data_IF_495879853210
#
_entry.id   IF_495879853210
#
_cell.length_a   1.000
_cell.length_b   1.000
_cell.length_c   1.000
_cell.angle_alpha   90.00
_cell.angle_beta   90.00
_cell.angle_gamma   90.00
#
_symmetry.space_group_name_H-M   'P 1'
#
loop_
_entity.id
_entity.type
_entity.pdbx_description
1 polymer ?
#
# COMPACT_ATOMS: atom_id res chain seq x y z
N UNK A 1 9.69 8.36 -23.27
CA UNK A 1 9.14 8.34 -22.16
C UNK A 1 10.57 8.97 -21.69
N UNK A 2 10.16 9.64 -20.87
CA UNK A 2 11.02 10.47 -20.27
C UNK A 2 12.11 9.39 -18.46
N UNK A 3 13.23 9.51 -18.71
CA UNK A 3 13.65 8.57 -17.85
C UNK A 3 13.82 8.57 -16.00
N UNK A 4 13.20 8.11 -15.87
CA UNK A 4 12.83 8.05 -14.07
C UNK A 4 14.21 8.85 -13.28
N UNK A 5 13.94 9.68 -12.71
CA UNK A 5 15.23 9.90 -11.95
C UNK A 5 14.72 9.65 -10.30
N UNK A 6 16.04 8.97 -9.47
CA UNK A 6 15.47 8.76 -8.22
C UNK A 6 15.52 10.14 -7.49
N UNK A 7 14.32 9.38 -6.36
CA UNK A 7 14.11 10.63 -5.65
C UNK A 7 15.45 11.28 -4.62
N UNK A 8 15.39 12.48 -4.34
CA UNK A 8 16.38 12.68 -3.44
C UNK A 8 17.12 12.27 -2.02
N UNK A 9 18.33 12.16 -1.55
CA UNK A 9 18.34 10.91 -0.86
C UNK A 9 17.72 11.93 0.37
N UNK A 10 17.50 13.42 0.74
CA UNK A 10 17.20 14.20 1.34
C UNK A 10 16.14 13.83 2.00
N UNK A 11 15.06 12.90 1.33
CA UNK A 11 13.76 12.82 1.81
C UNK A 11 14.18 11.23 2.84
N UNK A 12 15.15 10.77 3.21
CA UNK A 12 15.80 10.03 4.47
C UNK A 12 16.52 11.42 5.59
N UNK A 13 16.25 12.27 5.47
CA UNK A 13 16.42 13.92 6.40
C UNK A 13 15.83 13.69 7.40
N UNK A 14 15.34 13.50 8.95
CA UNK A 14 14.57 13.93 9.69
C UNK A 14 14.03 15.04 9.61
N UNK A 15 12.46 15.31 9.33
CA UNK A 15 11.79 15.89 9.53
C UNK A 15 11.56 16.55 11.20
N UNK A 16 11.80 18.28 11.26
CA UNK A 16 11.62 18.82 12.33
C UNK A 16 10.60 19.76 12.41
N UNK A 17 9.52 19.60 11.69
CA UNK A 17 8.21 20.77 11.79
C UNK A 17 7.38 20.07 13.06
N UNK A 18 6.53 20.90 14.07
CA UNK A 18 5.64 20.71 14.54
C UNK A 18 4.52 19.39 13.86
N UNK A 19 3.67 19.47 12.95
CA UNK A 19 3.01 19.04 12.45
C UNK A 19 3.12 18.40 11.29
N UNK A 20 2.54 17.01 10.61
CA UNK A 20 2.89 16.67 9.68
C UNK A 20 3.10 17.37 8.16
N UNK A 21 3.63 17.70 7.01
CA UNK A 21 3.69 18.04 6.46
C UNK A 21 3.21 17.13 4.79
N UNK A 22 2.34 17.13 4.62
CA UNK A 22 1.81 17.00 2.81
C UNK A 22 2.33 16.67 2.12
N UNK A 23 3.38 15.64 1.65
CA UNK A 23 4.34 15.81 0.53
C UNK A 23 3.28 15.76 -1.01
N UNK A 24 2.40 14.75 -0.82
CA UNK A 24 1.43 14.01 -1.78
C UNK A 24 0.14 13.96 -1.50
N UNK A 25 -1.11 13.87 -1.87
CA UNK A 25 -2.46 13.62 -1.70
C UNK A 25 -3.01 13.14 -2.99
N UNK A 26 -3.64 11.83 -2.87
CA UNK A 26 -4.78 11.20 -4.07
C UNK A 26 -5.98 10.92 -3.53
N UNK A 27 -6.98 10.80 -4.51
CA UNK A 27 -8.29 10.29 -3.98
C UNK A 27 -8.21 9.11 -4.92
N UNK A 28 -9.41 7.95 -4.18
CA UNK A 28 -9.48 6.83 -5.24
C UNK A 28 -10.77 6.59 -4.71
N UNK A 29 -12.07 7.02 -6.12
CA UNK A 29 -13.12 6.83 -5.51
C UNK A 29 -13.88 5.51 -6.10
N UNK A 30 -14.31 4.51 -4.89
CA UNK A 30 -15.17 3.38 -5.96
C UNK A 30 -16.66 3.50 -5.52
N UNK A 31 -17.05 3.63 -7.02
CA UNK A 31 -18.39 3.50 -7.76
C UNK A 31 -19.15 2.07 -8.35
N UNK A 32 -20.23 1.83 -8.65
CA UNK A 32 -21.28 0.91 -8.40
C UNK A 32 -20.85 -0.59 -8.22
N UNK A 33 -20.91 -1.75 -8.36
CA UNK A 33 -20.74 -3.07 -8.00
C UNK A 33 -22.30 -3.83 -7.70
N UNK A 34 -22.33 -4.86 -8.28
CA UNK A 34 -23.95 -5.54 -7.91
C UNK A 34 -24.01 -6.69 -6.89
N UNK A 35 -23.29 -6.67 -5.88
CA UNK A 35 -23.44 -7.33 -4.49
C UNK A 35 -23.95 -6.84 -3.53
N UNK A 36 -24.94 -7.76 -3.32
CA UNK A 36 -25.41 -8.00 -1.63
C UNK A 36 -24.36 -8.45 -0.98
N UNK A 37 -23.36 -8.68 -0.78
CA UNK A 37 -22.09 -9.37 -0.22
C UNK A 37 -20.73 -7.94 -0.58
N UNK A 38 -20.98 -6.86 -1.12
CA UNK A 38 -20.16 -5.62 -0.71
C UNK A 38 -19.12 -5.90 -0.73
N UNK A 39 -17.88 -6.71 -0.64
CA UNK A 39 -16.45 -6.79 -0.49
C UNK A 39 -15.69 -6.52 -1.60
N UNK A 40 -15.84 -6.66 -3.14
CA UNK A 40 -15.48 -6.23 -3.88
C UNK A 40 -15.90 -6.47 -5.25
N UNK A 41 -16.96 -5.76 -5.37
CA UNK A 41 -17.06 -5.05 -6.51
C UNK A 41 -17.30 -3.72 -6.99
N UNK A 42 -17.27 -3.26 -8.21
CA UNK A 42 -17.49 -1.62 -8.51
C UNK A 42 -16.35 -1.54 -9.06
N UNK A 43 -16.16 -0.11 -9.29
CA UNK A 43 -15.25 0.44 -10.13
C UNK A 43 -14.03 1.25 -9.05
N UNK A 44 -12.64 1.00 -8.82
CA UNK A 44 -12.14 2.04 -8.44
C UNK A 44 -10.70 2.89 -9.56
N UNK A 45 -11.56 4.30 -9.42
CA UNK A 45 -10.84 5.15 -9.90
C UNK A 45 -10.37 6.03 -9.32
N UNK A 46 -9.00 6.32 -9.55
CA UNK A 46 -8.18 7.61 -9.28
C UNK A 46 -8.67 8.91 -9.74
N UNK A 47 -7.96 9.91 -8.55
CA UNK A 47 -8.98 11.77 -9.40
C UNK A 47 -7.96 11.95 -10.89
N UNK A 48 -6.81 11.15 -10.83
CA UNK A 48 -6.12 11.33 -12.28
C UNK A 48 -6.22 10.52 -12.83
N UNK A 49 -6.79 9.62 -13.34
CA UNK A 49 -7.50 8.83 -13.75
C UNK A 49 -6.58 7.45 -14.04
N UNK A 50 -4.98 7.89 -13.49
CA UNK A 50 -3.93 6.68 -13.28
C UNK A 50 -4.34 5.43 -13.02
N UNK A 51 -5.00 5.23 -11.85
CA UNK A 51 -6.11 3.85 -11.58
C UNK A 51 -7.48 3.53 -12.24
N UNK A 52 -7.36 2.94 -13.26
CA UNK A 52 -9.16 1.96 -13.15
C UNK A 52 -9.10 0.83 -13.40
N UNK A 53 -9.72 0.70 -11.92
CA UNK A 53 -10.04 -1.48 -12.12
C UNK A 53 -11.33 -1.59 -11.87
N UNK A 54 -11.72 -2.58 -12.52
CA UNK A 54 -12.80 -3.16 -12.27
C UNK A 54 -12.94 -4.51 -10.99
N UNK A 55 -13.30 -4.24 -9.53
CA UNK A 55 -13.13 -4.90 -8.13
C UNK A 55 -14.06 -6.12 -8.72
N UNK A 56 -13.24 -7.82 -8.11
CA UNK A 56 -13.53 -8.80 -8.13
C UNK A 56 -13.35 -9.81 -7.40
N UNK A 57 -14.64 -9.84 -6.67
CA UNK A 57 -14.80 -10.81 -5.40
C UNK A 57 -13.80 -12.69 -6.20
N UNK A 58 -13.15 -12.66 -5.16
CA UNK A 58 -12.22 -13.89 -5.47
C UNK A 58 -13.10 -15.19 -5.16
N UNK A 59 -12.53 -15.95 -6.32
CA UNK A 59 -12.95 -17.40 -6.10
C UNK A 59 -13.14 -18.27 -4.88
N UNK A 60 -12.71 -17.50 -3.82
CA UNK A 60 -12.10 -18.17 -2.83
C UNK A 60 -13.69 -18.04 -1.92
N UNK A 61 -14.07 -16.89 -1.91
CA UNK A 61 -14.91 -16.20 -1.22
C UNK A 61 -16.55 -16.39 -2.04
N UNK A 62 -16.23 -17.21 -3.37
CA UNK A 62 -17.60 -17.44 -4.36
C UNK A 62 -17.78 -16.45 -5.44
N UNK A 63 -17.05 -15.63 -5.58
CA UNK A 63 -16.99 -15.06 -7.18
C UNK A 63 -16.13 -15.13 -8.07
N UNK A 64 -16.59 -14.51 -9.19
CA UNK A 64 -15.58 -14.90 -10.76
C UNK A 64 -14.21 -15.31 -10.34
N UNK A 65 -13.31 -14.28 -9.56
CA UNK A 65 -12.10 -14.18 -9.57
C UNK A 65 -11.25 -13.72 -10.44
N UNK A 66 -12.02 -12.89 -11.36
CA UNK A 66 -11.80 -12.82 -13.18
C UNK A 66 -11.38 -11.13 -13.06
N UNK A 67 -10.68 -10.51 -11.54
CA UNK A 67 -10.07 -9.65 -11.70
C UNK A 67 -9.51 -8.91 -10.34
N UNK A 68 -9.29 -7.85 -9.97
CA UNK A 68 -8.05 -7.01 -8.96
C UNK A 68 -9.29 -7.44 -7.45
N UNK A 69 -9.06 -7.31 -6.16
CA UNK A 69 -9.46 -7.20 -4.96
C UNK A 69 -8.86 -6.28 -3.98
N UNK A 70 -9.23 -5.81 -2.76
CA UNK A 70 -8.76 -5.36 -1.70
C UNK A 70 -7.13 -5.89 -1.56
N UNK A 71 -7.59 -6.92 -1.03
CA UNK A 71 -6.36 -7.72 -0.74
C UNK A 71 -5.22 -7.89 -1.21
N UNK A 72 -5.44 -7.87 -2.60
CA UNK A 72 -4.40 -7.88 -3.81
C UNK A 72 -3.89 -6.18 -3.86
N UNK A 73 -4.55 -5.11 -4.05
CA UNK A 73 -4.27 -4.04 -4.48
C UNK A 73 -3.56 -3.31 -3.15
N UNK A 74 -3.77 -4.31 -1.35
CA UNK A 74 -2.96 -3.62 -0.54
C UNK A 74 -1.30 -4.29 -0.46
N UNK A 75 -1.92 -5.44 -1.02
CA UNK A 75 -0.46 -6.67 -1.37
C UNK A 75 0.61 -5.63 -2.00
N UNK A 76 0.04 -5.16 -2.93
CA UNK A 76 0.60 -4.38 -4.22
C UNK A 76 1.14 -2.95 -3.39
N UNK A 77 0.53 -2.58 -2.88
CA UNK A 77 0.87 -1.16 -2.29
C UNK A 77 2.25 -1.14 -1.24
N UNK A 78 2.09 -2.62 -0.55
CA UNK A 78 2.45 -3.19 1.02
C UNK A 78 4.24 -3.34 0.20
N UNK A 79 3.92 -4.09 -0.89
CA UNK A 79 5.59 -4.63 -1.48
C UNK A 79 5.88 -3.46 -2.45
N UNK A 80 5.47 -2.61 -2.87
CA UNK A 80 6.02 -1.17 -3.85
C UNK A 80 6.76 -0.73 -2.70
N UNK A 81 5.91 -0.15 -1.63
CA UNK A 81 6.02 0.60 -0.53
C UNK A 81 7.73 0.04 0.02
N UNK A 82 7.61 -0.48 0.61
CA UNK A 82 8.95 -1.19 1.26
C UNK A 82 10.05 -1.40 -0.06
N UNK A 83 9.79 -2.00 -0.98
CA UNK A 83 10.57 -1.73 -2.29
C UNK A 83 11.07 -0.81 -2.08
N UNK A 84 10.72 0.38 -2.26
CA UNK A 84 10.87 1.86 -2.80
C UNK A 84 11.51 2.06 -1.67
N UNK A 85 11.53 2.01 -0.46
CA UNK A 85 12.15 2.25 1.07
C UNK A 85 13.88 1.58 0.93
N UNK A 86 13.89 0.14 0.82
CA UNK A 86 14.49 -0.32 0.68
C UNK A 86 16.06 -0.19 -0.30
N UNK A 87 15.03 0.53 -1.30
CA UNK A 87 16.20 1.11 -2.90
C UNK A 87 16.85 1.90 -2.35
N UNK A 88 15.92 3.34 -1.56
CA UNK A 88 16.09 4.70 -0.88
C UNK A 88 17.55 4.21 -0.15
N UNK A 89 17.52 3.36 1.08
CA UNK A 89 18.21 2.98 1.83
C UNK A 89 19.47 2.36 1.70
N UNK A 90 19.41 1.52 0.74
CA UNK A 90 20.81 1.11 -0.09
C UNK A 90 21.34 1.94 -0.82
N UNK A 91 20.52 2.61 -1.60
CA UNK A 91 21.04 3.64 -2.35
C UNK A 91 22.23 4.82 -1.07
N UNK A 92 21.35 5.21 -0.09
CA UNK A 92 22.19 5.85 1.18
C UNK A 92 23.45 5.20 1.92
N UNK A 93 23.30 3.70 1.59
CA UNK A 93 24.28 3.06 2.26
C UNK A 93 24.95 2.56 1.01
N UNK A 94 25.41 3.12 -0.28
CA UNK A 94 26.13 2.86 -0.81
C UNK A 94 25.95 1.08 -1.20
N UNK A 95 24.99 0.55 -1.09
CA UNK A 95 24.78 -1.00 -1.53
C UNK A 95 24.08 -0.65 -2.44
N UNK A 96 24.52 -1.64 -3.78
CA UNK A 96 23.62 -1.84 -5.21
C UNK A 96 22.73 -3.44 -4.56
N UNK A 97 21.32 -3.13 -4.74
CA UNK A 97 20.67 -4.55 -4.65
C UNK A 97 19.88 -4.66 -5.84
N UNK A 98 20.76 -5.27 -6.70
CA UNK A 98 20.42 -5.55 -8.14
C UNK A 98 19.70 -6.79 -7.89
N UNK A 99 18.60 -6.94 -8.75
CA UNK A 99 17.29 -8.10 -8.54
C UNK A 99 17.11 -8.30 -7.43
N UNK A 100 16.87 -7.37 -6.62
CA UNK A 100 16.16 -7.16 -4.97
C UNK A 100 14.57 -6.79 -5.25
N UNK A 101 14.03 -8.49 -4.74
CA UNK A 101 12.45 -8.68 -5.05
C UNK A 101 11.61 -8.03 -3.43
N UNK A 102 10.10 -7.60 -3.61
CA UNK A 102 9.59 -8.02 -2.17
C UNK A 102 8.36 -8.77 -2.79
N UNK A 103 7.87 -9.07 -1.75
CA UNK A 103 6.33 -10.00 -1.90
C UNK A 103 5.49 -9.78 -0.60
N UNK A 104 4.62 -9.10 -0.40
CA UNK A 104 3.68 -9.13 0.34
C UNK A 104 2.44 -10.14 0.14
N UNK A 105 1.96 -11.04 0.82
CA UNK A 105 1.33 -11.70 0.98
C UNK A 105 0.18 -11.47 2.44
N UNK A 106 -1.48 -10.75 2.00
CA UNK A 106 -2.07 -10.56 2.56
C UNK A 106 -3.40 -11.46 2.77
N UNK A 107 -3.55 -12.20 3.91
CA UNK A 107 -4.32 -12.75 4.03
C UNK A 107 -5.53 -12.27 4.82
N UNK A 108 -7.02 -12.44 4.24
CA UNK A 108 -7.88 -12.13 4.91
C UNK A 108 -8.77 -12.88 5.68
N UNK A 109 -9.05 -13.23 7.20
CA UNK A 109 -9.24 -13.70 7.89
C UNK A 109 -10.11 -13.20 9.07
N UNK A 110 -10.94 -14.55 10.05
CA UNK A 110 -12.14 -13.79 10.88
C UNK A 110 -11.27 -13.30 12.06
N UNK A 111 -11.60 -12.20 13.04
CA UNK A 111 -11.07 -11.35 14.22
C UNK A 111 -11.46 -12.44 14.84
N UNK A 112 -10.42 -13.43 16.13
CA UNK A 112 -11.09 -14.02 17.09
C UNK A 112 -12.03 -12.96 18.53
N UNK A 113 -11.40 -11.64 18.10
CA UNK A 113 -11.57 -10.83 19.28
C UNK A 113 -12.91 -10.38 19.24
N UNK A 114 -13.49 -10.51 17.69
CA UNK A 114 -15.09 -9.58 18.21
C UNK A 114 -15.94 -10.64 16.48
N UNK A 115 -15.36 -11.56 15.79
CA UNK A 115 -15.66 -12.62 14.85
C UNK A 115 -15.85 -11.77 13.77
N UNK A 116 -15.62 -10.63 13.47
CA UNK A 116 -15.43 -9.81 12.21
C UNK A 116 -14.66 -10.20 11.56
N UNK A 117 -13.43 -9.23 10.58
CA UNK A 117 -12.33 -9.46 10.15
C UNK A 117 -11.32 -8.58 10.37
N UNK A 118 -9.84 -9.69 10.49
CA UNK A 118 -8.59 -9.06 10.29
C UNK A 118 -7.57 -9.20 9.09
N UNK A 119 -6.76 -8.64 8.65
CA UNK A 119 -5.84 -9.17 8.00
C UNK A 119 -4.71 -9.14 8.41
N UNK A 120 -3.74 -10.28 7.79
CA UNK A 120 -2.52 -10.72 8.82
C UNK A 120 -1.33 -10.37 6.94
N UNK A 121 -0.30 -10.01 7.56
CA UNK A 121 0.70 -9.63 6.23
C UNK A 121 2.26 -10.17 6.69
N UNK A 122 2.20 -10.95 5.39
CA UNK A 122 3.41 -11.98 5.45
C UNK A 122 4.67 -11.30 4.41
N UNK A 123 5.73 -10.35 4.77
CA UNK A 123 6.60 -9.20 3.63
C UNK A 123 7.55 -10.45 3.55
N UNK A 124 8.00 -10.91 2.80
CA UNK A 124 9.71 -11.71 2.17
C UNK A 124 10.23 -10.82 1.42
N UNK A 125 11.64 -10.24 1.49
CA UNK A 125 12.31 -9.52 1.06
C UNK A 125 13.87 -10.69 0.47
N UNK A 126 14.14 -10.41 -1.23
CA UNK A 126 15.19 -11.13 -1.60
C UNK A 126 16.01 -10.33 -1.63
N UNK A 127 17.91 -10.17 -1.72
CA UNK A 127 18.64 -9.80 -1.89
C UNK A 127 19.49 -10.04 -2.63
N UNK A 128 19.56 -10.98 -3.89
CA UNK A 128 20.56 -11.97 -4.14
C UNK A 128 21.96 -10.98 -4.16
N UNK A 129 23.06 -11.94 -3.82
CA UNK A 129 24.33 -11.13 -3.34
C UNK A 129 24.72 -10.83 -2.42
N UNK A 130 24.01 -10.33 -2.01
CA UNK A 130 24.29 -9.42 -0.74
C UNK A 130 24.62 -10.57 0.39
N UNK A 131 25.32 -9.87 1.47
CA UNK A 131 26.04 -11.22 2.46
C UNK A 131 24.77 -10.63 3.61
N UNK A 132 24.66 -11.53 4.25
CA UNK A 132 23.29 -12.04 5.09
C UNK A 132 23.41 -11.03 6.33
N UNK A 133 24.36 -10.63 6.96
CA UNK A 133 24.16 -9.61 7.80
C UNK A 133 23.87 -8.51 7.27
N UNK A 134 24.47 -8.08 6.44
CA UNK A 134 24.29 -6.68 5.44
C UNK A 134 22.60 -6.64 5.53
N UNK A 135 21.96 -7.61 4.73
CA UNK A 135 20.56 -7.70 4.16
C UNK A 135 19.86 -7.56 5.42
N UNK A 136 20.07 -8.32 6.73
CA UNK A 136 19.24 -8.31 7.40
C UNK A 136 19.27 -7.06 8.17
N UNK A 137 20.37 -6.43 7.89
CA UNK A 137 20.27 -4.79 8.83
C UNK A 137 19.14 -3.83 7.81
N UNK A 138 19.47 -3.93 6.20
CA UNK A 138 18.79 -3.02 5.36
C UNK A 138 17.18 -3.50 5.63
N UNK A 139 17.04 -4.52 5.62
CA UNK A 139 15.78 -5.27 6.08
C UNK A 139 15.18 -4.62 7.47
N UNK A 140 15.77 -4.69 8.09
CA UNK A 140 15.41 -3.96 9.65
C UNK A 140 15.19 -2.86 9.92
N UNK A 141 16.25 -2.22 8.94
CA UNK A 141 16.29 -0.20 8.77
C UNK A 141 14.92 -0.06 7.46
N UNK A 142 14.92 -0.97 6.99
CA UNK A 142 13.66 -0.34 6.11
C UNK A 142 12.36 -0.32 6.86
N UNK A 143 12.10 -1.73 7.34
CA UNK A 143 11.02 -2.03 8.63
C UNK A 143 10.49 -0.54 9.08
N UNK A 144 11.84 -0.33 9.72
CA UNK A 144 11.12 1.45 10.44
C UNK A 144 10.87 2.51 9.81
N UNK A 145 11.24 2.48 8.58
CA UNK A 145 10.76 3.33 7.50
C UNK A 145 10.47 3.39 6.77
N UNK A 146 9.88 2.09 6.57
CA UNK A 146 8.42 2.07 5.42
C UNK A 146 7.28 2.81 5.82
N UNK A 147 6.27 3.84 5.36
CA UNK A 147 5.23 3.92 5.72
C UNK A 147 4.22 2.99 5.89
N UNK A 148 4.46 1.89 5.11
CA UNK A 148 3.29 1.01 5.01
C UNK A 148 3.28 0.09 6.33
N UNK A 149 4.71 -0.58 6.56
CA UNK A 149 5.16 -1.18 7.72
C UNK A 149 4.78 -0.42 9.48
N UNK A 150 5.06 1.13 9.27
CA UNK A 150 4.81 2.17 10.21
C UNK A 150 3.03 2.08 10.87
N UNK A 151 2.36 2.35 9.66
CA UNK A 151 0.49 1.84 9.90
C UNK A 151 0.15 0.91 10.27
N UNK A 152 1.15 -0.51 9.87
CA UNK A 152 0.74 -1.68 10.19
C UNK A 152 0.53 -1.98 11.94
N UNK A 153 1.87 -0.83 12.04
CA UNK A 153 2.41 -1.12 13.55
C UNK A 153 1.57 -0.55 14.66
N UNK A 154 1.67 0.82 13.92
CA UNK A 154 1.23 2.30 15.18
C UNK A 154 -0.45 2.40 14.60
N UNK A 155 -1.10 2.19 13.14
CA UNK A 155 -2.59 2.82 12.72
C UNK A 155 -1.77 4.51 11.96
N UNK A 156 -2.94 5.05 11.38
CA UNK A 156 -3.06 6.75 10.84
C UNK A 156 -4.18 6.81 11.43
N UNK A 157 -3.68 8.57 11.38
CA UNK A 157 -5.14 9.08 11.65
C UNK A 157 -5.98 9.40 10.43
N UNK A 158 -6.89 9.14 10.77
CA UNK A 158 -8.20 9.22 9.74
C UNK A 158 -9.72 10.08 10.14
N UNK A 159 -10.36 10.29 9.39
CA UNK A 159 -11.63 10.77 9.72
C UNK A 159 -12.60 10.08 8.89
N UNK A 160 -13.72 9.38 9.29
CA UNK A 160 -14.90 8.87 8.56
C UNK A 160 -15.75 9.85 9.05
N UNK A 161 -16.53 10.84 7.96
CA UNK A 161 -17.64 10.75 7.97
C UNK A 161 -18.37 10.79 6.47
N UNK A 162 -19.56 11.03 6.71
CA UNK A 162 -20.81 11.33 5.81
C UNK A 162 -20.59 12.59 4.62
N UNK A 163 -20.41 11.92 3.65
CA UNK A 163 -20.57 13.13 2.74
C UNK A 163 -21.84 14.07 2.87
N UNK A 164 -22.19 15.22 3.02
CA UNK A 164 -23.34 16.11 2.70
C UNK A 164 -24.10 15.88 1.37
N UNK A 165 -25.43 15.50 1.66
CA UNK A 165 -26.03 15.10 0.30
C UNK A 165 -25.99 16.11 -0.78
N UNK A 166 -25.27 15.76 -1.98
CA UNK A 166 -24.83 16.88 -3.18
C UNK A 166 -26.55 17.59 -3.31
N UNK A 167 -25.80 18.61 -2.84
CA UNK A 167 -27.38 19.70 -3.16
C UNK A 167 -27.61 20.08 -4.76
N UNK A 168 -28.46 18.91 -5.13
CA UNK A 168 -29.48 19.10 -6.71
C UNK A 168 -29.87 20.28 -6.04
N UNK A 169 -29.69 21.19 -6.84
CA UNK A 169 -29.82 22.71 -7.25
C UNK A 169 -29.29 23.11 -8.07
N UNK A 170 -28.10 22.79 -9.42
CA UNK A 170 -28.22 23.93 -10.35
C UNK A 170 -29.37 23.97 -11.16
N UNK A 171 -30.09 25.27 -11.29
CA UNK A 171 -31.53 25.97 -12.08
C UNK A 171 -30.87 26.08 -13.34
#
# INVERSE_FOLDING_TARGET
>A
MTPLRPPPLSLLDRYRGREPRTLYSTTVTVTGGAADHGRASGVARSDDGSLDVELRLPSALGGPGDGPNPEQLFAASYAACFHGALSLLAARAGVSIAGASVSASIDFCRDPVDGLFMLNANIRVRLPGIERAVAEELVRNTERFSPYTKMAHEGISHVVALAPADDAHER
#
